data_IF_493636674683
#
_entry.id   IF_493636674683
#
_cell.length_a   1.000
_cell.length_b   1.000
_cell.length_c   1.000
_cell.angle_alpha   90.00
_cell.angle_beta   90.00
_cell.angle_gamma   90.00
#
_symmetry.space_group_name_H-M   'P 1'
#
loop_
_entity.id
_entity.type
_entity.pdbx_description
1 polymer ?
#
# COMPACT_ATOMS: atom_id res chain seq x y z
N UNK A 1 8.42 -15.51 12.83
CA UNK A 1 8.37 -14.49 11.82
C UNK A 1 8.62 -13.62 13.34
N UNK A 2 9.36 -12.38 13.30
CA UNK A 2 9.64 -11.59 13.97
C UNK A 2 8.37 -10.15 14.18
N UNK A 3 8.01 -10.18 15.10
CA UNK A 3 6.88 -9.12 15.14
C UNK A 3 7.49 -7.77 14.81
N UNK A 4 8.32 -8.10 15.67
CA UNK A 4 8.80 -5.94 15.35
C UNK A 4 9.41 -5.91 13.47
N UNK A 5 9.06 -6.90 12.99
CA UNK A 5 9.35 -6.38 11.31
C UNK A 5 8.00 -6.05 10.86
N UNK A 6 6.83 -6.05 11.88
CA UNK A 6 5.46 -5.40 11.34
C UNK A 6 5.57 -4.11 11.52
N UNK A 7 6.40 -3.41 12.15
CA UNK A 7 6.35 -2.04 12.77
C UNK A 7 6.99 -1.06 11.83
N UNK A 8 6.85 0.25 11.62
CA UNK A 8 8.05 0.60 11.05
C UNK A 8 7.78 0.79 9.46
N UNK A 9 6.93 0.48 9.31
CA UNK A 9 6.27 0.41 7.41
C UNK A 9 7.06 1.47 7.08
N UNK A 10 6.41 3.12 7.02
CA UNK A 10 6.83 3.86 6.66
C UNK A 10 8.60 4.47 6.86
N UNK A 11 8.79 3.90 8.29
CA UNK A 11 10.29 4.31 8.61
C UNK A 11 11.60 3.36 7.87
N UNK A 12 11.00 1.91 7.51
CA UNK A 12 11.86 1.44 7.79
C UNK A 12 11.79 1.66 5.63
N UNK A 13 10.46 1.69 4.99
CA UNK A 13 10.81 1.92 3.05
C UNK A 13 10.78 3.20 2.83
N UNK A 14 10.85 4.36 3.46
CA UNK A 14 9.94 5.43 3.09
C UNK A 14 11.46 6.07 2.64
N UNK A 15 12.46 5.53 2.68
CA UNK A 15 13.66 6.20 2.49
C UNK A 15 13.75 5.76 1.02
N UNK A 16 13.04 4.95 0.08
CA UNK A 16 13.67 4.44 -0.93
C UNK A 16 12.76 5.78 -1.86
N UNK A 17 13.69 6.10 -2.55
CA UNK A 17 13.14 7.04 -3.35
C UNK A 17 12.73 6.65 -5.20
N UNK A 18 11.79 5.89 -5.43
CA UNK A 18 11.72 5.30 -6.80
C UNK A 18 11.55 5.84 -7.90
N UNK A 19 11.70 7.29 -8.20
CA UNK A 19 12.05 8.05 -9.34
C UNK A 19 13.03 9.52 -9.23
N UNK A 20 13.97 9.44 -7.75
CA UNK A 20 15.26 10.42 -7.65
C UNK A 20 15.88 10.99 -9.06
N UNK A 21 15.54 9.92 -10.26
CA UNK A 21 16.27 10.00 -11.45
C UNK A 21 15.62 10.78 -12.34
N UNK A 22 14.51 10.79 -11.94
CA UNK A 22 13.68 10.96 -13.11
C UNK A 22 12.96 12.29 -12.63
N UNK A 23 13.15 12.57 -11.49
CA UNK A 23 11.82 13.52 -10.99
C UNK A 23 12.65 14.78 -9.97
N UNK A 24 12.39 15.78 -10.87
CA UNK A 24 13.18 17.00 -10.12
C UNK A 24 11.90 17.61 -9.22
N UNK A 25 10.43 17.42 -9.75
CA UNK A 25 9.37 18.28 -9.05
C UNK A 25 8.55 17.17 -8.25
N UNK A 26 8.99 15.89 -8.13
CA UNK A 26 8.42 14.99 -7.69
C UNK A 26 9.71 13.99 -6.81
N UNK A 27 8.90 13.42 -5.91
CA UNK A 27 9.61 12.19 -5.11
C UNK A 27 8.54 11.50 -5.27
N UNK A 28 9.01 9.97 -4.80
CA UNK A 28 8.17 8.76 -4.70
C UNK A 28 9.19 8.12 -3.50
N UNK A 29 8.32 6.70 -3.07
CA UNK A 29 8.60 5.71 -1.68
C UNK A 29 7.38 4.52 -2.78
N UNK A 30 8.69 3.72 -2.04
CA UNK A 30 8.21 2.28 -2.74
C UNK A 30 8.31 2.04 -0.51
N UNK A 31 7.05 1.15 -0.52
CA UNK A 31 6.76 0.42 0.54
C UNK A 31 6.45 -1.12 -0.17
N UNK A 32 7.44 -1.96 0.59
CA UNK A 32 7.53 -3.33 0.08
C UNK A 32 7.54 -4.56 1.27
N UNK A 33 7.17 -5.74 1.22
CA UNK A 33 7.23 -6.37 2.39
C UNK A 33 6.38 -7.46 1.83
N UNK A 34 5.60 -8.32 3.12
CA UNK A 34 4.40 -8.94 3.28
C UNK A 34 3.49 -8.80 3.91
N UNK A 35 1.73 -9.18 3.47
CA UNK A 35 1.07 -8.81 4.20
C UNK A 35 0.28 -10.23 4.26
N UNK A 36 -0.03 -9.94 5.47
CA UNK A 36 -0.81 -11.63 6.38
C UNK A 36 -2.16 -11.06 6.37
N UNK A 37 -2.49 -12.04 5.45
CA UNK A 37 -4.24 -12.23 5.52
C UNK A 37 -4.79 -12.95 5.92
N UNK A 38 -5.49 -12.66 7.05
CA UNK A 38 -6.44 -13.61 7.89
C UNK A 38 -7.32 -14.57 7.17
N UNK A 39 -7.79 -14.61 6.15
CA UNK A 39 -8.92 -15.42 5.07
C UNK A 39 -8.64 -16.13 4.26
N UNK A 40 -9.52 -16.52 3.79
CA UNK A 40 -9.01 -16.67 2.29
C UNK A 40 -10.72 -15.85 2.14
N UNK A 41 -10.70 -15.40 0.38
CA UNK A 41 -11.79 -15.07 0.01
C UNK A 41 -11.09 -13.72 -0.73
N UNK A 42 -12.33 -12.80 -1.36
CA UNK A 42 -11.96 -11.62 -2.03
C UNK A 42 -11.82 -10.65 -0.58
N UNK A 43 -10.74 -9.85 -1.17
CA UNK A 43 -10.45 -8.74 -0.38
C UNK A 43 -10.34 -7.60 -1.42
N UNK A 44 -11.35 -5.86 -0.40
CA UNK A 44 -11.24 -5.28 -1.53
C UNK A 44 -9.89 -4.26 -0.67
N UNK A 45 -9.53 -3.49 -1.87
CA UNK A 45 -7.57 -2.75 -0.81
C UNK A 45 -8.82 -1.19 -1.56
N UNK A 46 -8.21 -0.54 -0.95
CA UNK A 46 -8.62 0.93 -1.20
C UNK A 46 -7.14 1.70 -0.46
N UNK A 47 -7.00 3.01 -1.41
CA UNK A 47 -5.56 3.84 -1.38
C UNK A 47 -6.19 5.01 -1.27
N UNK A 48 -5.66 6.30 -0.59
CA UNK A 48 -6.39 7.46 -0.49
C UNK A 48 -4.56 8.06 -0.73
N UNK A 49 -4.55 8.73 -1.72
CA UNK A 49 -3.07 9.41 -1.65
C UNK A 49 -3.34 10.92 -2.46
N UNK A 50 -2.01 11.46 -2.15
CA UNK A 50 -1.58 12.91 -2.82
C UNK A 50 -0.66 12.91 -2.74
N UNK A 51 -0.04 12.87 -3.80
CA UNK A 51 -0.48 12.40 -5.15
C UNK A 51 -0.70 11.37 -5.22
N UNK A 52 -0.23 10.32 -6.24
CA UNK A 52 -0.89 8.95 -6.77
C UNK A 52 -0.01 8.03 -5.56
N UNK A 53 -0.57 6.77 -5.82
CA UNK A 53 -0.27 5.62 -5.53
C UNK A 53 -0.59 4.07 -6.47
N UNK A 54 -0.11 3.21 -6.58
CA UNK A 54 0.03 1.74 -6.95
C UNK A 54 0.21 0.82 -6.22
N UNK A 55 -0.79 0.20 -5.91
CA UNK A 55 -0.58 -1.30 -4.62
C UNK A 55 -0.53 -2.54 -6.17
N UNK A 56 0.32 -3.03 -5.80
CA UNK A 56 0.36 -4.38 -6.21
C UNK A 56 0.63 -5.32 -4.98
N UNK A 57 0.37 -6.34 -5.45
CA UNK A 57 0.03 -7.86 -4.08
C UNK A 57 0.12 -9.11 -5.26
N UNK A 58 1.35 -9.75 -4.33
CA UNK A 58 1.79 -10.72 -5.30
C UNK A 58 1.54 -10.87 -6.81
N UNK A 59 2.61 -9.44 -7.61
CA UNK A 59 2.55 -9.22 -8.63
C UNK A 59 1.00 -9.01 -9.26
N UNK A 60 0.06 -8.92 -9.02
CA UNK A 60 -1.21 -7.99 -9.32
C UNK A 60 -0.82 -6.81 -9.06
N UNK A 61 -1.75 -5.87 -10.52
CA UNK A 61 -2.03 -4.61 -10.08
C UNK A 61 -3.45 -4.61 -8.79
N UNK A 62 -3.83 -3.96 -8.07
CA UNK A 62 -4.69 -4.43 -7.71
C UNK A 62 -5.40 -3.08 -7.07
N UNK A 63 -4.80 -1.92 -7.02
CA UNK A 63 -5.23 -0.52 -6.98
C UNK A 63 -4.23 0.43 -7.49
N UNK A 64 -4.83 0.63 -8.34
CA UNK A 64 -3.78 1.94 -9.40
C UNK A 64 -4.68 3.21 -9.20
N UNK A 65 -3.88 3.98 -8.09
CA UNK A 65 -4.34 5.83 -8.18
C UNK A 65 -3.31 6.44 -8.53
N UNK A 66 -2.70 6.28 -9.81
CA UNK A 66 -1.96 7.16 -10.23
C UNK A 66 -2.32 8.46 -10.71
N UNK A 67 -1.66 9.50 -10.86
CA UNK A 67 -1.71 10.37 -11.18
C UNK A 67 -1.55 11.84 -9.82
N UNK A 68 -1.34 13.16 -10.62
CA UNK A 68 -1.04 14.40 -9.44
C UNK A 68 -2.33 14.88 -8.98
N UNK A 69 -3.24 14.58 -7.95
CA UNK A 69 -4.03 14.58 -7.91
C UNK A 69 -4.24 15.09 -6.11
N UNK A 70 -5.41 15.42 -5.53
CA UNK A 70 -5.82 15.70 -4.13
C UNK A 70 -5.85 14.36 -3.86
N UNK A 71 -6.08 14.29 -2.46
CA UNK A 71 -6.22 12.85 -1.95
C UNK A 71 -7.25 12.22 -2.41
N UNK A 72 -7.39 11.14 -2.97
CA UNK A 72 -8.89 10.86 -3.59
C UNK A 72 -8.27 9.38 -3.58
N UNK A 73 -9.93 8.55 -3.20
CA UNK A 73 -9.36 7.33 -2.77
C UNK A 73 -9.73 6.69 -4.45
N UNK A 74 -8.88 5.30 -4.18
CA UNK A 74 -9.29 4.07 -5.72
C UNK A 74 -9.44 2.74 -4.88
N UNK A 75 -10.16 2.47 -5.86
CA UNK A 75 -10.24 1.07 -5.13
C UNK A 75 -10.31 -0.03 -6.16
N UNK A 76 -9.32 -1.39 -5.77
CA UNK A 76 -9.31 -2.45 -6.15
C UNK A 76 -9.65 -3.77 -5.62
N UNK A 77 -9.92 -5.12 -6.06
CA UNK A 77 -9.94 -6.00 -5.27
C UNK A 77 -9.12 -7.40 -6.10
N UNK A 78 -8.92 -8.41 -5.21
CA UNK A 78 -8.03 -9.44 -5.52
C UNK A 78 -8.65 -10.75 -4.57
N UNK A 79 -8.35 -11.68 -4.93
CA UNK A 79 -8.84 -12.97 -4.13
C UNK A 79 -7.44 -13.34 -4.12
N UNK A 80 -7.44 -13.57 -2.42
CA UNK A 80 -5.84 -14.17 -1.72
C UNK A 80 -6.50 -15.14 -0.87
N UNK A 81 -5.12 -16.18 -0.77
CA UNK A 81 -5.70 -17.27 0.61
C UNK A 81 -5.13 -16.99 1.65
N UNK A 82 -5.26 -16.85 2.40
CA UNK A 82 -5.14 -16.65 4.20
C UNK A 82 -3.69 -17.34 3.92
N UNK A 83 -2.84 -16.34 4.66
CA UNK A 83 -1.72 -16.23 4.77
C UNK A 83 -0.61 -14.87 4.31
N UNK A 84 0.17 -15.31 3.80
CA UNK A 84 1.16 -14.10 3.97
C UNK A 84 1.86 -13.91 1.79
N UNK A 85 1.34 -12.76 1.89
CA UNK A 85 1.94 -12.23 0.38
C UNK A 85 2.68 -11.03 -0.37
N UNK A 86 3.58 -10.85 -0.97
CA UNK A 86 3.81 -10.04 -1.32
C UNK A 86 3.27 -8.71 -1.55
N UNK A 87 3.91 -7.38 -1.19
CA UNK A 87 3.33 -6.25 -1.73
C UNK A 87 4.44 -5.19 -1.87
N UNK A 88 3.81 -4.66 -2.70
CA UNK A 88 4.21 -3.07 -3.03
C UNK A 88 3.54 -2.29 -3.50
N UNK A 89 3.76 -1.09 -2.64
CA UNK A 89 3.43 0.07 -2.53
C UNK A 89 3.71 1.34 -2.87
N UNK A 90 3.76 1.80 -4.31
CA UNK A 90 4.61 3.11 -5.04
C UNK A 90 3.34 4.33 -4.26
N UNK A 91 4.62 5.18 -3.85
CA UNK A 91 3.88 6.28 -3.36
C UNK A 91 4.61 7.72 -4.20
N UNK A 92 3.31 8.62 -4.65
CA UNK A 92 3.96 9.88 -5.57
C UNK A 92 3.37 10.79 -4.99
N UNK A 93 4.63 11.72 -4.28
CA UNK A 93 4.09 12.89 -3.51
C UNK A 93 4.94 14.10 -4.70
N UNK A 94 3.91 14.89 -5.02
CA UNK A 94 4.32 15.99 -5.70
C UNK A 94 5.03 17.48 -5.49
N UNK A 95 4.21 17.89 -4.30
CA UNK A 95 4.65 18.92 -3.62
C UNK A 95 5.13 19.02 -2.54
N UNK A 96 3.98 19.40 -1.71
CA UNK A 96 3.76 19.52 -0.53
C UNK A 96 2.24 18.33 -0.17
N UNK A 97 1.87 17.90 1.41
CA UNK A 97 0.62 17.77 1.14
C UNK A 97 0.86 16.42 1.36
N UNK A 98 1.70 15.32 2.05
CA UNK A 98 2.03 14.10 2.32
C UNK A 98 1.40 13.28 2.39
N UNK A 99 0.39 13.03 2.11
CA UNK A 99 -0.94 12.11 2.33
C UNK A 99 -1.56 11.01 2.01
N UNK A 100 -1.15 9.96 2.60
CA UNK A 100 -1.15 8.45 1.84
C UNK A 100 -1.79 7.53 3.24
N UNK A 101 -3.08 7.03 2.84
CA UNK A 101 -3.68 5.71 3.83
C UNK A 101 -3.93 4.80 2.67
N UNK A 102 -4.17 3.68 3.15
CA UNK A 102 -4.73 2.99 2.99
C UNK A 102 -5.52 1.65 3.62
N UNK A 103 -6.62 1.00 2.93
CA UNK A 103 -7.63 0.42 3.84
C UNK A 103 -7.75 -0.76 2.60
N UNK A 104 -8.35 -2.07 3.70
CA UNK A 104 -9.12 -2.98 2.97
C UNK A 104 -10.43 -3.30 3.69
N UNK A 105 -11.34 -3.99 2.85
CA UNK A 105 -12.12 -4.90 3.77
C UNK A 105 -12.08 -6.36 3.53
N UNK A 106 -11.96 -7.23 4.57
CA UNK A 106 -12.13 -8.52 4.55
C UNK A 106 -12.78 -9.08 3.89
N UNK A 107 -12.85 -10.50 3.61
CA UNK A 107 -14.39 -10.94 2.83
C UNK A 107 -15.44 -11.02 3.83
N UNK A 108 -15.29 -11.43 4.88
CA UNK A 108 -16.09 -11.28 5.70
C UNK A 108 -16.54 -10.03 6.85
N UNK A 109 -16.03 -9.72 5.98
CA UNK A 109 -15.96 -7.80 6.93
C UNK A 109 -17.61 -7.46 6.20
N UNK A 110 -17.88 -6.09 6.40
CA UNK A 110 -19.05 -5.46 6.04
C UNK A 110 -18.15 -4.13 5.45
N UNK A 111 -17.23 -3.52 5.80
CA UNK A 111 -16.68 -2.36 5.42
C UNK A 111 -15.32 -2.37 5.56
N UNK A 112 -14.72 -1.11 4.92
CA UNK A 112 -13.02 -1.16 4.78
C UNK A 112 -12.68 -0.67 6.16
N UNK A 113 -11.61 -1.02 6.17
CA UNK A 113 -11.00 -0.61 8.04
C UNK A 113 -9.65 -0.31 7.16
N UNK A 114 -8.72 0.49 8.50
CA UNK A 114 -7.38 0.45 7.97
C UNK A 114 -6.54 -0.84 8.12
N UNK A 115 -5.64 -0.71 7.25
CA UNK A 115 -4.99 -1.83 6.99
C UNK A 115 -4.02 -1.78 8.68
N UNK A 116 -3.68 -3.05 9.19
CA UNK A 116 -3.39 -2.59 10.79
C UNK A 116 -1.81 -2.88 10.65
N UNK A 117 -0.94 -2.31 11.48
CA UNK A 117 0.64 -2.67 10.75
C UNK A 117 1.06 -3.94 11.50
N UNK A 118 0.21 -4.74 12.12
CA UNK A 118 0.34 -6.01 12.62
C UNK A 118 0.58 -6.81 11.67
N UNK A 119 -0.48 -6.39 10.24
CA UNK A 119 -0.60 -7.63 9.61
C UNK A 119 0.41 -7.19 8.59
N UNK A 120 1.47 -6.37 8.66
CA UNK A 120 2.29 -5.96 7.90
C UNK A 120 3.95 -6.24 8.20
N UNK A 121 4.77 -6.79 7.25
CA UNK A 121 5.93 -7.36 7.57
C UNK A 121 7.11 -7.18 6.89
N UNK A 122 8.41 -7.01 6.98
CA UNK A 122 8.87 -6.88 6.33
C UNK A 122 9.79 -8.36 5.52
N UNK A 123 9.93 -8.43 4.42
CA UNK A 123 10.58 -9.36 3.46
C UNK A 123 11.71 -9.23 3.84
#
# INVERSE_FOLDING_TARGET
>A
RDPEMSRGLGDVYKRQSINEAKQKDHFGYIFSGLINVPEDGVYIFQTRSDDGSVLYIGNELVVNNDGSHAAIPATGYIALEKGFHPYILYYFEDYEGEHLSWFWKLPSAKELAPIPTSALFVK
#
